data_IF_028919617644
#
_entry.id   IF_028919617644
#
_cell.length_a   1.000
_cell.length_b   1.000
_cell.length_c   1.000
_cell.angle_alpha   90.00
_cell.angle_beta   90.00
_cell.angle_gamma   90.00
#
_symmetry.space_group_name_H-M   'P 1'
#
loop_
_entity.id
_entity.type
_entity.pdbx_description
1 polymer ?
#
# COMPACT_ATOMS: atom_id res chain seq x y z
N UNK A 1 -9.92 3.43 -4.48
CA UNK A 1 -9.87 2.03 -4.37
C UNK A 1 -8.46 1.47 -3.74
N UNK A 2 -8.31 0.75 -2.94
CA UNK A 2 -7.23 0.02 -2.31
C UNK A 2 -7.35 -1.34 -2.53
N UNK A 3 -6.04 -2.06 -2.84
CA UNK A 3 -5.50 -3.78 -2.97
C UNK A 3 -4.93 -4.00 -2.11
N UNK A 4 -5.52 -5.02 -0.82
CA UNK A 4 -5.43 -5.30 0.12
C UNK A 4 -4.11 -6.64 0.06
N UNK A 5 -2.92 -6.80 0.38
CA UNK A 5 -1.66 -7.67 -0.48
C UNK A 5 -1.57 -8.49 1.50
N UNK A 6 -1.88 -9.43 1.36
CA UNK A 6 -1.58 -9.83 2.60
C UNK A 6 -1.21 -11.81 3.00
N UNK A 7 -0.81 -12.31 1.60
CA UNK A 7 -0.48 -13.54 1.30
C UNK A 7 0.12 -14.35 2.33
N UNK A 8 0.01 -15.34 3.25
CA UNK A 8 0.18 -16.47 3.67
C UNK A 8 2.68 -16.77 3.18
N UNK A 9 2.94 -17.37 3.92
CA UNK A 9 4.25 -17.30 3.03
C UNK A 9 4.29 -18.90 2.37
N UNK A 10 3.24 -19.46 2.78
CA UNK A 10 2.87 -20.89 2.01
C UNK A 10 2.09 -20.73 0.47
N UNK A 11 1.34 -19.26 0.58
CA UNK A 11 0.62 -18.94 -0.77
C UNK A 11 1.31 -18.67 -1.26
N UNK A 12 2.54 -17.70 -1.06
CA UNK A 12 3.58 -16.95 -1.81
C UNK A 12 4.20 -18.00 -2.99
N UNK A 13 4.58 -19.40 -2.11
CA UNK A 13 5.54 -20.29 -2.12
C UNK A 13 5.10 -21.10 -3.14
N UNK A 14 3.41 -21.06 -3.10
CA UNK A 14 2.39 -21.97 -4.03
C UNK A 14 2.39 -21.07 -5.54
N UNK A 15 2.25 -19.81 -5.24
CA UNK A 15 1.97 -19.23 -6.51
C UNK A 15 3.39 -18.72 -6.92
N UNK A 16 4.42 -18.13 -6.07
CA UNK A 16 5.53 -17.80 -6.78
C UNK A 16 5.77 -16.31 -7.16
N UNK A 17 6.44 -15.72 -6.82
CA UNK A 17 6.55 -14.07 -6.88
C UNK A 17 5.97 -13.21 -8.10
N UNK A 18 6.73 -13.97 -9.32
CA UNK A 18 6.05 -13.57 -10.62
C UNK A 18 4.94 -13.73 -11.27
N UNK A 19 4.15 -14.88 -10.79
CA UNK A 19 2.68 -15.19 -11.06
C UNK A 19 1.94 -13.99 -9.62
N UNK A 20 2.48 -13.86 -8.54
CA UNK A 20 1.65 -13.14 -7.63
C UNK A 20 2.01 -11.63 -8.33
N UNK A 21 3.04 -10.88 -8.84
CA UNK A 21 2.91 -9.77 -9.25
C UNK A 21 2.08 -9.17 -9.97
N UNK A 22 2.20 -10.90 -11.50
CA UNK A 22 1.36 -10.17 -12.64
C UNK A 22 -0.34 -10.06 -11.99
N UNK A 23 -0.84 -10.95 -11.01
CA UNK A 23 -2.17 -10.92 -10.30
C UNK A 23 -1.92 -9.52 -10.37
N UNK A 24 -1.20 -8.90 -9.39
CA UNK A 24 -1.53 -7.34 -8.69
C UNK A 24 -1.47 -6.63 -9.68
N UNK A 25 -0.73 -6.66 -11.19
CA UNK A 25 -0.64 -5.71 -12.04
C UNK A 25 -2.03 -5.61 -13.01
N UNK A 26 -2.01 -6.64 -13.16
CA UNK A 26 -4.00 -7.33 -13.59
C UNK A 26 -5.02 -6.41 -12.43
N UNK A 27 -4.87 -6.54 -11.16
CA UNK A 27 -5.65 -6.04 -10.73
C UNK A 27 -5.69 -4.07 -10.86
N UNK A 28 -4.92 -3.96 -10.38
CA UNK A 28 -4.22 -2.64 -10.18
C UNK A 28 -4.70 -1.84 -12.16
N UNK A 29 -4.26 -2.38 -12.87
CA UNK A 29 -4.47 -1.77 -14.14
C UNK A 29 -5.83 -1.47 -14.37
N UNK A 30 -6.81 -3.10 -14.10
CA UNK A 30 -7.84 -3.01 -14.70
C UNK A 30 -8.89 -2.22 -13.66
N UNK A 31 -8.73 -1.85 -12.34
CA UNK A 31 -9.22 -1.02 -11.40
C UNK A 31 -9.17 0.67 -11.92
N UNK A 32 -7.95 0.77 -12.40
CA UNK A 32 -7.82 1.99 -12.91
C UNK A 32 -8.26 2.50 -14.18
N UNK A 33 -8.44 1.88 -14.81
CA UNK A 33 -9.26 1.68 -16.15
C UNK A 33 -10.58 2.08 -15.95
N UNK A 34 -10.98 1.32 -15.40
CA UNK A 34 -12.68 1.29 -14.63
C UNK A 34 -13.20 2.79 -13.80
N UNK A 35 -12.30 3.21 -12.81
CA UNK A 35 -13.02 4.26 -11.81
C UNK A 35 -11.89 5.11 -12.57
N UNK A 36 -10.75 5.49 -13.29
CA UNK A 36 -10.38 6.59 -13.54
C UNK A 36 -8.98 7.27 -12.51
N UNK A 37 -9.07 6.41 -11.52
CA UNK A 37 -8.52 6.79 -10.17
C UNK A 37 -7.20 5.70 -10.17
N UNK A 38 -6.08 5.91 -9.50
CA UNK A 38 -5.07 4.84 -9.45
C UNK A 38 -5.10 4.38 -8.22
N UNK A 39 -5.17 2.64 -8.23
CA UNK A 39 -5.72 2.33 -6.91
C UNK A 39 -3.96 2.92 -6.17
N UNK A 40 -4.55 2.29 -4.37
CA UNK A 40 -3.37 2.13 -3.61
C UNK A 40 -3.41 0.74 -3.39
N UNK A 41 -1.91 0.50 -2.88
CA UNK A 41 -1.56 -1.13 -2.91
C UNK A 41 -0.97 -0.85 -1.42
N UNK A 42 -1.72 -1.64 -0.90
CA UNK A 42 -1.55 -2.04 0.93
C UNK A 42 -0.68 -3.23 0.72
N UNK A 43 0.35 -2.94 1.56
CA UNK A 43 1.48 -4.36 1.98
C UNK A 43 2.40 -4.06 2.97
N UNK A 44 2.55 -5.09 3.68
CA UNK A 44 3.74 -4.76 4.89
C UNK A 44 4.87 -4.59 4.16
N UNK A 45 6.04 -3.93 4.94
CA UNK A 45 7.63 -3.77 4.70
C UNK A 45 7.99 -5.10 4.12
N UNK A 46 7.87 -6.26 4.77
CA UNK A 46 8.22 -7.31 4.96
C UNK A 46 8.43 -7.74 3.22
N UNK A 47 6.76 -7.72 2.94
CA UNK A 47 6.51 -8.37 1.36
C UNK A 47 7.48 -7.38 0.30
N UNK A 48 7.33 -6.08 0.54
CA UNK A 48 7.99 -5.50 -0.39
C UNK A 48 9.85 -5.91 -0.68
N UNK A 49 10.11 -6.06 0.52
CA UNK A 49 11.45 -6.21 0.39
C UNK A 49 12.07 -7.46 -0.12
N UNK A 50 11.11 -8.60 0.32
CA UNK A 50 11.61 -9.84 0.01
C UNK A 50 11.02 -10.63 -1.40
N UNK A 51 9.70 -9.97 -1.26
CA UNK A 51 8.98 -10.29 -2.54
C UNK A 51 8.57 -9.34 -4.03
N UNK A 52 8.89 -8.06 -3.88
CA UNK A 52 8.46 -6.88 -4.99
C UNK A 52 10.07 -6.46 -5.07
N UNK A 53 11.15 -6.93 -5.38
CA UNK A 53 12.52 -6.34 -5.55
C UNK A 53 12.70 -6.36 -7.00
N UNK A 54 11.83 -7.43 -7.74
CA UNK A 54 12.03 -7.28 -9.20
C UNK A 54 10.64 -6.69 -9.75
N UNK A 55 9.88 -6.13 -9.11
CA UNK A 55 9.03 -5.20 -9.41
C UNK A 55 8.79 -3.81 -9.00
N UNK A 56 9.84 -3.38 -9.60
CA UNK A 56 10.13 -1.86 -9.85
C UNK A 56 9.03 -0.76 -10.61
N UNK A 57 8.10 -1.81 -11.83
CA UNK A 57 7.18 -0.99 -12.42
C UNK A 57 6.15 -0.81 -11.43
N UNK A 58 5.85 -1.51 -10.67
CA UNK A 58 4.74 -1.64 -9.26
C UNK A 58 4.94 -0.39 -8.62
N UNK A 59 6.34 -0.27 -7.98
CA UNK A 59 6.89 0.48 -7.13
C UNK A 59 7.16 1.35 -7.42
N UNK A 60 6.99 2.04 -8.48
CA UNK A 60 7.49 3.59 -9.15
C UNK A 60 5.62 3.83 -9.97
N UNK A 61 4.85 3.23 -10.53
CA UNK A 61 3.67 3.79 -10.51
C UNK A 61 2.09 3.83 -9.44
N UNK A 62 2.03 2.74 -9.04
CA UNK A 62 1.19 2.85 -7.72
C UNK A 62 1.66 3.24 -6.46
N UNK A 63 0.90 4.58 -5.99
CA UNK A 63 0.95 4.46 -4.73
C UNK A 63 1.02 3.87 -3.61
N UNK A 64 1.69 3.53 -2.60
CA UNK A 64 1.73 2.93 -1.66
C UNK A 64 1.70 3.03 0.03
N UNK A 65 0.47 2.23 0.36
CA UNK A 65 0.35 2.47 2.13
C UNK A 65 0.75 1.43 2.47
N UNK A 66 2.05 1.62 3.50
CA UNK A 66 2.64 0.27 3.90
C UNK A 66 2.65 0.31 5.23
N UNK A 67 2.30 -1.29 5.87
CA UNK A 67 2.52 -1.48 7.09
C UNK A 67 3.38 -1.49 7.88
N UNK A 68 4.38 -0.72 8.59
CA UNK A 68 5.22 -1.04 8.92
C UNK A 68 5.57 -0.11 10.27
N UNK A 69 6.06 -0.71 11.53
CA UNK A 69 6.29 -0.45 13.07
C UNK A 69 7.46 0.36 13.38
N UNK A 70 7.94 0.65 12.53
CA UNK A 70 9.54 1.13 12.76
C UNK A 70 9.77 2.35 11.52
N UNK A 71 11.20 2.93 11.73
CA UNK A 71 11.50 3.73 10.91
C UNK A 71 12.41 2.87 9.83
N UNK A 72 12.12 3.22 8.40
CA UNK A 72 12.50 2.83 6.99
C UNK A 72 11.86 3.55 5.90
N UNK A 73 12.72 4.37 5.26
CA UNK A 73 12.83 4.73 3.70
C UNK A 73 12.90 3.55 3.03
N UNK A 74 11.37 3.17 2.51
CA UNK A 74 11.01 2.49 1.38
C UNK A 74 11.23 2.90 -0.01
N UNK A 75 11.68 2.19 -0.88
CA UNK A 75 11.87 2.80 -2.19
C UNK A 75 10.65 2.36 -3.26
N UNK A 76 9.59 3.07 -2.80
CA UNK A 76 8.06 3.06 -2.93
C UNK A 76 7.14 4.55 -3.19
N UNK A 77 6.58 4.57 -3.61
CA UNK A 77 5.79 5.67 -3.94
C UNK A 77 4.72 6.08 -2.57
N UNK A 78 5.08 6.24 -1.80
CA UNK A 78 4.67 6.46 0.12
C UNK A 78 3.73 7.38 -0.12
N UNK A 79 2.70 6.58 -0.10
CA UNK A 79 1.43 7.80 0.69
C UNK A 79 0.74 7.96 1.56
N UNK A 80 0.92 6.20 2.69
CA UNK A 80 0.26 6.47 3.56
C UNK A 80 1.13 5.27 4.20
N UNK A 81 1.47 5.40 6.08
CA UNK A 81 1.93 4.62 5.95
C UNK A 81 1.01 4.21 7.73
N UNK A 82 0.80 3.02 8.18
CA UNK A 82 0.51 2.62 9.05
C UNK A 82 1.47 2.38 10.24
N UNK A 83 1.70 3.40 11.18
CA UNK A 83 2.31 3.43 12.30
C UNK A 83 2.38 2.51 13.24
N UNK A 84 1.23 1.50 14.14
CA UNK A 84 0.62 1.19 15.09
C UNK A 84 -0.64 0.39 14.81
N UNK A 85 -0.74 -0.48 15.08
CA UNK A 85 -2.15 -1.54 15.80
C UNK A 85 -2.78 -1.47 16.72
N UNK A 86 -1.85 -0.68 17.73
CA UNK A 86 -2.70 -0.55 19.31
C UNK A 86 -2.42 0.59 19.64
N UNK A 87 -3.26 1.62 18.80
CA UNK A 87 -3.52 2.98 19.04
C UNK A 87 -4.26 2.85 19.97
N UNK A 88 -4.26 3.82 20.92
CA UNK A 88 -6.06 4.01 21.45
C UNK A 88 -6.39 5.69 20.97
N UNK A 89 -7.83 5.51 20.51
CA UNK A 89 -8.72 6.89 20.46
C UNK A 89 -9.78 7.03 20.97
N UNK A 90 -10.02 7.94 21.71
CA UNK A 90 -10.92 8.88 22.26
C UNK A 90 -12.63 8.38 21.85
N UNK A 91 -13.32 7.60 22.95
CA UNK A 91 -13.98 7.09 21.73
C UNK A 91 -14.57 5.92 21.69
N UNK A 92 -13.17 4.98 21.18
CA UNK A 92 -13.34 3.21 20.57
C UNK A 92 -12.73 2.89 21.78
N UNK A 93 -13.41 1.69 22.03
CA UNK A 93 -12.98 0.54 23.11
C UNK A 93 -11.62 -0.03 22.36
N UNK A 94 -10.93 -0.68 23.25
CA UNK A 94 -9.70 -1.31 22.08
C UNK A 94 -8.92 -0.53 21.21
N UNK A 95 -7.79 -1.37 20.77
CA UNK A 95 -6.71 -1.27 19.71
C UNK A 95 -7.64 -0.42 18.53
N UNK A 96 -7.01 0.41 17.82
CA UNK A 96 -7.25 1.13 16.25
C UNK A 96 -5.60 0.87 16.00
N UNK A 97 -5.76 1.09 14.27
CA UNK A 97 -4.86 1.20 13.52
C UNK A 97 -4.41 2.85 13.75
N UNK A 98 -3.25 3.28 13.60
CA UNK A 98 -3.11 4.41 13.36
C UNK A 98 -2.01 4.70 11.81
N UNK A 99 -2.52 6.08 10.95
CA UNK A 99 -1.93 5.85 9.92
C UNK A 99 -1.30 7.07 9.85
N UNK A 100 -0.63 7.62 9.07
CA UNK A 100 0.02 8.65 8.39
C UNK A 100 -0.35 8.87 6.73
N UNK A 101 -0.94 10.12 6.80
CA UNK A 101 -0.46 10.46 5.23
C UNK A 101 0.73 10.65 4.72
N UNK A 102 1.50 10.95 4.23
CA UNK A 102 2.99 11.10 3.24
C UNK A 102 2.66 12.91 2.76
N UNK A 103 2.29 13.69 3.32
CA UNK A 103 2.35 15.20 3.58
C UNK A 103 1.55 15.76 3.75
N UNK A 104 1.04 17.22 3.70
CA UNK A 104 0.67 18.21 3.64
C UNK A 104 -0.60 18.32 3.50
N UNK A 105 -1.81 18.97 4.02
CA UNK A 105 -3.00 19.41 4.35
C UNK A 105 -3.37 19.37 2.92
N UNK A 106 -3.01 20.28 2.39
CA UNK A 106 -3.31 20.88 0.96
C UNK A 106 -2.69 20.06 -0.11
N UNK A 107 -1.86 19.14 0.16
CA UNK A 107 -1.26 17.68 -0.55
C UNK A 107 -2.19 16.78 -0.34
N UNK A 108 -2.96 16.31 0.70
CA UNK A 108 -3.95 15.55 1.31
C UNK A 108 -5.11 16.10 0.53
N UNK A 109 -5.49 16.72 0.62
CA UNK A 109 -7.05 17.13 0.00
C UNK A 109 -6.70 17.23 -1.80
N UNK A 110 -5.80 17.54 -2.34
CA UNK A 110 -5.64 17.20 -3.51
C UNK A 110 -5.36 15.45 -4.14
N UNK A 111 -4.68 15.09 -3.12
CA UNK A 111 -5.04 13.60 -3.64
C UNK A 111 -6.57 12.79 -3.03
N UNK A 112 -7.19 12.91 -2.60
CA UNK A 112 -8.39 12.80 -2.07
C UNK A 112 -9.27 13.22 -3.17
N UNK A 113 -8.97 14.33 -3.69
CA UNK A 113 -9.89 14.63 -4.93
C UNK A 113 -9.48 14.13 -6.46
N UNK A 114 -8.02 13.69 -6.61
CA UNK A 114 -7.52 13.02 -8.01
C UNK A 114 -7.14 12.09 -7.60
N UNK A 115 -6.78 11.16 -6.82
CA UNK A 115 -6.07 10.06 -6.80
C UNK A 115 -4.56 10.10 -6.87
N UNK A 116 -3.98 11.51 -7.05
CA UNK A 116 -2.16 11.36 -7.43
C UNK A 116 -2.04 11.52 -6.42
N UNK A 117 -0.91 11.40 -5.96
CA UNK A 117 -0.26 11.87 -4.83
C UNK A 117 1.34 12.38 -5.41
N UNK A 118 1.72 13.48 -5.32
CA UNK A 118 2.51 14.25 -5.81
C UNK A 118 3.66 15.22 -5.19
#
# INVERSE_FOLDING_TARGET
>A
PVLDVEPSESQIEALGDDELMRRIRIFMEYVERRTHMRPILYVNQNFIFRHMSKATDIKKKYNVWIARYGEYKPDVKLVYWQLSSTGKVQGITGDVDINVFNGYQGQFAEFVRTGYHR
#
